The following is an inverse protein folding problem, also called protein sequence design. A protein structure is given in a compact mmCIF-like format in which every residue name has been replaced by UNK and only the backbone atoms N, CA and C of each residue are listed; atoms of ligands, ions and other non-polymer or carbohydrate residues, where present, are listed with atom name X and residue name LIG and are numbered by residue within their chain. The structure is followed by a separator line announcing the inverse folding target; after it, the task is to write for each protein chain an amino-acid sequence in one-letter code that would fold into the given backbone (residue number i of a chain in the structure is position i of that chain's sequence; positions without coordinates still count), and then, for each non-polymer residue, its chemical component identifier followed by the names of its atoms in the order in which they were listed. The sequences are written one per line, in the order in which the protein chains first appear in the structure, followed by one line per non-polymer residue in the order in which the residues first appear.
data_IF_709885129500
#
_entry.id   IF_709885129500
#
_cell.length_a   1.000
_cell.length_b   1.000
_cell.length_c   1.000
_cell.angle_alpha   90.00
_cell.angle_beta   90.00
_cell.angle_gamma   90.00
#
_symmetry.space_group_name_H-M   'P 1'
#
loop_
_entity.id
_entity.type
_entity.pdbx_description
1 polymer ?
#
# COMPACT_ATOMS: atom_id res chain seq x y z
N UNK A 1 18.04 7.28 2.33
CA UNK A 1 17.62 6.47 3.27
C UNK A 1 16.78 5.65 3.35
N UNK A 2 16.57 4.42 3.61
CA UNK A 2 15.91 3.76 3.92
C UNK A 2 14.64 3.73 4.56
N UNK A 3 13.64 3.44 5.20
CA UNK A 3 12.39 3.61 6.33
C UNK A 3 12.28 2.00 6.81
N UNK A 4 12.64 1.90 7.30
CA UNK A 4 12.42 0.45 8.20
C UNK A 4 11.67 0.21 9.30
N UNK A 5 10.93 1.21 9.42
CA UNK A 5 9.34 1.22 9.88
C UNK A 5 7.85 0.79 8.73
N UNK A 6 8.69 0.25 7.33
CA UNK A 6 7.23 0.07 6.51
C UNK A 6 5.96 -0.33 6.84
N UNK A 7 6.01 -1.17 7.37
CA UNK A 7 4.26 -1.50 8.13
C UNK A 7 3.86 -0.56 8.80
N UNK A 8 4.37 0.75 9.39
CA UNK A 8 3.90 1.89 9.28
C UNK A 8 4.10 3.31 8.38
N UNK A 9 4.33 2.73 7.48
CA UNK A 9 4.65 3.80 6.03
C UNK A 9 3.12 4.78 6.31
N UNK A 10 1.98 3.66 6.08
CA UNK A 10 0.44 4.51 5.92
C UNK A 10 0.71 5.78 6.56
N UNK A 11 0.41 5.93 8.25
CA UNK A 11 0.48 6.66 9.14
C UNK A 11 1.57 8.04 8.97
N UNK A 12 2.83 7.29 9.10
CA UNK A 12 4.28 8.65 8.88
C UNK A 12 3.71 9.06 7.74
N UNK A 13 3.37 8.24 6.38
CA UNK A 13 3.33 9.34 5.19
C UNK A 13 2.15 10.38 5.37
N UNK A 14 0.79 10.07 6.32
CA UNK A 14 -0.19 11.25 6.33
C UNK A 14 0.51 12.55 6.74
N UNK A 15 1.18 12.24 8.23
CA UNK A 15 1.97 13.78 8.41
C UNK A 15 2.90 13.94 8.33
N UNK A 16 4.24 13.20 7.81
CA UNK A 16 5.53 13.59 7.45
C UNK A 16 5.56 13.49 6.08
N UNK A 17 4.70 13.16 5.03
CA UNK A 17 4.95 13.14 3.19
C UNK A 17 6.09 12.39 3.03
N UNK A 18 6.30 11.55 2.01
CA UNK A 18 7.39 11.39 1.47
C UNK A 18 8.38 12.56 1.23
N UNK A 19 9.80 11.65 1.52
CA UNK A 19 11.00 12.59 1.76
C UNK A 19 11.16 13.18 0.21
N UNK A 20 11.65 14.96 0.46
CA UNK A 20 11.73 15.77 -0.79
C UNK A 20 10.50 16.32 -0.97
N UNK A 21 9.26 15.88 -0.88
CA UNK A 21 7.79 16.44 -1.09
C UNK A 21 7.43 17.15 0.11
N UNK A 22 7.05 18.54 -0.75
CA UNK A 22 6.36 19.42 0.22
C UNK A 22 4.86 19.25 0.48
N UNK A 23 3.61 19.89 1.43
CA UNK A 23 2.87 19.83 1.64
C UNK A 23 1.92 19.29 3.03
N UNK A 24 0.78 19.06 3.21
CA UNK A 24 0.23 18.39 4.54
C UNK A 24 -0.93 18.04 3.83
N UNK A 25 -1.26 16.56 4.31
CA UNK A 25 -2.75 16.06 4.10
C UNK A 25 -4.29 16.80 4.54
N UNK A 26 -3.70 17.55 5.47
CA UNK A 26 -4.76 17.97 6.45
C UNK A 26 -5.01 19.61 6.08
N UNK A 27 -4.47 20.25 5.45
CA UNK A 27 -4.59 21.32 4.73
C UNK A 27 -5.22 21.64 3.47
N UNK A 28 -6.14 22.09 3.23
CA UNK A 28 -7.07 22.46 1.78
C UNK A 28 -5.90 22.91 1.12
N UNK A 29 -5.30 23.97 1.34
CA UNK A 29 -4.62 24.97 0.71
C UNK A 29 -3.13 24.45 0.15
N UNK A 30 -2.93 22.75 0.51
CA UNK A 30 -1.91 22.31 0.40
C UNK A 30 -1.56 21.65 -1.06
N UNK A 31 -0.01 22.12 -1.60
CA UNK A 31 0.14 21.50 -3.11
C UNK A 31 -0.25 20.35 -3.73
N UNK A 32 -0.59 19.41 -2.59
CA UNK A 32 -0.90 18.04 -2.81
C UNK A 32 -2.30 17.81 -3.55
N UNK A 33 -3.28 19.05 -3.37
CA UNK A 33 -4.95 19.00 -3.99
C UNK A 33 -5.22 19.78 -5.31
N UNK A 34 -6.22 19.24 -5.93
CA UNK A 34 -6.50 20.26 -6.94
C UNK A 34 -7.61 21.05 -5.81
N UNK A 35 -7.76 22.72 -6.49
CA UNK A 35 -8.73 23.58 -6.03
C UNK A 35 -10.07 23.15 -5.63
N UNK A 36 -10.31 22.27 -7.00
CA UNK A 36 -11.77 21.66 -6.83
C UNK A 36 -11.67 20.64 -5.57
N UNK A 37 -10.67 19.97 -4.82
CA UNK A 37 -10.72 19.09 -3.89
C UNK A 37 -10.99 19.77 -2.24
N UNK A 38 -10.74 20.84 -2.52
CA UNK A 38 -10.33 21.87 -1.17
C UNK A 38 -11.74 21.36 -0.01
N UNK A 39 -12.94 21.27 -0.57
CA UNK A 39 -13.53 21.11 0.37
C UNK A 39 -13.86 19.64 0.97
N UNK A 40 -13.04 18.64 0.05
CA UNK A 40 -13.36 17.19 0.46
C UNK A 40 -12.14 17.08 1.50
N UNK A 41 -11.18 17.73 1.09
CA UNK A 41 -9.99 17.77 2.45
C UNK A 41 -10.34 18.13 3.80
N UNK A 42 -11.01 19.29 3.67
CA UNK A 42 -11.63 20.19 4.62
C UNK A 42 -12.18 19.44 5.42
N UNK A 43 -13.69 18.52 4.89
CA UNK A 43 -14.79 17.55 5.45
C UNK A 43 -13.62 16.87 6.21
N UNK A 44 -12.62 16.29 5.42
CA UNK A 44 -11.98 15.11 6.15
C UNK A 44 -11.01 15.18 6.78
N UNK A 45 -10.67 16.58 7.33
CA UNK A 45 -9.68 17.01 8.17
C UNK A 45 -10.77 16.94 9.62
N UNK A 46 -12.02 17.97 9.60
CA UNK A 46 -13.15 17.91 10.57
C UNK A 46 -13.28 16.58 11.09
N UNK A 47 -13.54 15.37 9.79
CA UNK A 47 -13.64 14.48 10.85
C UNK A 47 -12.99 13.58 11.56
N UNK A 48 -11.91 13.25 11.33
CA UNK A 48 -10.66 12.91 11.70
C UNK A 48 -10.32 13.97 13.26
N UNK A 49 -10.71 15.34 13.07
CA UNK A 49 -10.36 16.28 14.28
C UNK A 49 -11.97 15.55 15.65
N UNK A 50 -13.16 15.22 14.95
CA UNK A 50 -13.96 14.96 15.65
C UNK A 50 -13.98 13.00 16.41
N UNK A 51 -13.40 12.32 15.22
CA UNK A 51 -12.66 10.84 15.88
C UNK A 51 -11.80 11.29 16.75
N UNK A 52 -10.68 12.08 16.63
CA UNK A 52 -10.06 12.42 17.94
C UNK A 52 -10.76 12.93 19.19
N UNK A 53 -11.88 14.28 18.90
CA UNK A 53 -12.50 14.06 20.06
C UNK A 53 -13.26 13.08 20.77
N UNK A 54 -14.18 12.53 19.86
CA UNK A 54 -14.88 10.82 20.22
C UNK A 54 -13.75 9.93 21.06
N UNK A 55 -12.74 9.90 20.48
CA UNK A 55 -11.61 9.14 21.36
C UNK A 55 -11.29 9.50 22.82
N UNK A 56 -10.97 10.85 22.98
CA UNK A 56 -10.39 11.09 24.15
C UNK A 56 -11.57 11.47 25.01
N UNK A 57 -12.68 11.30 24.70
CA UNK A 57 -14.26 11.54 25.38
C UNK A 57 -14.28 10.41 25.88
N UNK A 58 -14.31 9.59 25.10
CA UNK A 58 -13.98 7.93 25.71
C UNK A 58 -13.06 6.99 26.50
N UNK A 59 -11.77 7.82 25.88
CA UNK A 59 -10.63 7.44 27.33
C UNK A 59 -10.80 8.39 28.47
N UNK A 60 -11.71 9.50 28.41
CA UNK A 60 -11.77 10.08 29.66
C UNK A 60 -12.95 9.72 30.75
N UNK A 61 -13.67 8.99 29.75
CA UNK A 61 -15.06 8.20 30.81
C UNK A 61 -14.35 7.08 31.63
N UNK A 62 -13.52 6.14 30.11
CA UNK A 62 -13.50 4.53 30.51
C UNK A 62 -12.34 4.61 30.61
N UNK A 63 -11.16 5.50 30.62
CA UNK A 63 -9.51 5.29 30.97
C UNK A 63 -8.97 4.89 29.92
N UNK A 64 -7.51 4.97 30.05
CA UNK A 64 -6.55 4.87 28.48
C UNK A 64 -6.73 3.47 28.67
N UNK A 65 -6.74 2.62 29.10
CA UNK A 65 -6.98 0.87 28.77
C UNK A 65 -7.78 0.60 27.59
N UNK A 66 -9.13 1.15 28.19
CA UNK A 66 -10.36 1.02 26.83
C UNK A 66 -10.09 1.52 25.50
N UNK A 67 -9.25 2.50 25.29
CA UNK A 67 -8.78 3.68 24.36
C UNK A 67 -7.64 2.07 23.52
N UNK A 68 -7.15 1.95 24.34
CA UNK A 68 -5.86 1.04 24.44
C UNK A 68 -6.51 -0.97 23.69
N UNK A 69 -7.60 -0.82 24.12
CA UNK A 69 -7.92 -2.44 24.29
C UNK A 69 -8.87 -1.94 23.22
N UNK A 70 -9.43 -1.07 22.63
CA UNK A 70 -10.67 -1.74 22.20
C UNK A 70 -10.53 -0.55 20.32
N UNK A 71 -9.73 0.95 20.51
CA UNK A 71 -9.05 1.09 19.51
C UNK A 71 -7.83 0.92 18.79
N UNK A 72 -6.64 1.46 19.79
CA UNK A 72 -5.72 1.35 19.33
C UNK A 72 -4.81 0.16 19.09
N UNK A 73 -4.96 -1.00 19.95
CA UNK A 73 -4.54 -2.02 19.85
C UNK A 73 -5.13 -2.83 18.03
N UNK A 74 -6.97 -2.91 17.74
CA UNK A 74 -7.50 -3.75 16.81
C UNK A 74 -6.43 -2.34 15.41
N UNK A 75 -5.80 -1.19 15.67
CA UNK A 75 -5.98 -0.38 14.87
C UNK A 75 -4.71 -0.51 14.36
N UNK A 76 -3.40 -1.08 15.14
CA UNK A 76 -2.26 -0.95 14.92
C UNK A 76 -2.04 -2.16 14.15
N UNK A 77 -2.84 -3.14 14.23
CA UNK A 77 -2.70 -4.82 13.48
C UNK A 77 -3.47 -4.52 12.26
N UNK A 78 -4.24 -3.75 12.35
CA UNK A 78 -4.84 -3.09 10.96
C UNK A 78 -4.09 -2.33 10.24
N UNK A 79 -3.49 -1.57 10.44
CA UNK A 79 -2.42 -0.36 9.94
C UNK A 79 -1.35 -1.57 9.23
N UNK A 80 -0.63 -2.37 10.65
CA UNK A 80 0.62 -3.28 9.86
C UNK A 80 -0.02 -3.96 8.81
N UNK A 81 -1.04 -4.25 9.00
CA UNK A 81 -1.16 -5.53 8.41
C UNK A 81 -1.71 -4.92 6.61
N UNK A 82 -2.46 -4.08 6.73
CA UNK A 82 -2.79 -3.37 5.33
C UNK A 82 -1.14 -2.97 4.46
N UNK A 83 -0.47 -2.07 5.46
CA UNK A 83 1.07 -1.89 5.11
C UNK A 83 1.47 -3.05 4.38
N UNK A 84 1.34 -4.22 4.98
CA UNK A 84 2.23 -6.09 4.72
C UNK A 84 1.48 -5.99 3.28
N UNK A 85 0.02 -6.12 3.29
CA UNK A 85 -0.20 -6.53 2.26
C UNK A 85 -0.18 -5.64 0.94
N UNK A 86 -0.05 -3.71 0.73
CA UNK A 86 0.61 -3.77 -0.19
C UNK A 86 1.76 -3.35 -0.41
N UNK A 87 2.47 -3.79 0.53
CA UNK A 87 4.10 -4.16 0.24
C UNK A 87 4.13 -5.07 -0.28
N UNK A 88 3.74 -6.16 -0.17
CA UNK A 88 3.74 -7.45 -0.67
C UNK A 88 3.09 -7.33 -2.34
N UNK A 89 2.24 -7.03 -2.48
CA UNK A 89 1.98 -6.75 -3.74
C UNK A 89 2.56 -6.05 -4.59
N UNK A 90 3.38 -5.08 -4.03
CA UNK A 90 3.75 -3.98 -5.00
C UNK A 90 5.63 -3.62 -5.21
N UNK A 91 6.11 -4.31 -4.28
CA UNK A 91 7.55 -5.28 -3.77
C UNK A 91 8.41 -6.63 -4.35
N UNK A 92 8.61 -6.30 -5.43
CA UNK A 92 9.26 -7.67 -5.69
C UNK A 92 10.82 -7.20 -6.74
N UNK A 93 11.90 -7.73 -6.26
CA UNK A 93 12.97 -7.76 -7.39
C UNK A 93 13.13 -7.33 -8.72
N UNK A 94 11.94 -8.40 -9.69
CA UNK A 94 11.39 -8.65 -10.85
C UNK A 94 10.45 -7.51 -11.52
N UNK A 95 9.38 -6.84 -10.71
CA UNK A 95 8.80 -5.93 -11.04
C UNK A 95 9.25 -4.58 -11.68
N UNK A 96 9.02 -5.08 -12.56
CA UNK A 96 9.46 -3.33 -13.02
C UNK A 96 9.04 -2.08 -12.65
N UNK A 97 9.37 -0.80 -12.17
CA UNK A 97 9.23 0.31 -12.09
C UNK A 97 9.46 0.94 -13.55
N UNK A 98 8.30 1.93 -14.38
CA UNK A 98 8.51 2.95 -15.35
C UNK A 98 8.68 3.95 -14.97
N UNK A 99 9.19 4.77 -15.88
CA UNK A 99 9.34 6.17 -15.77
C UNK A 99 9.21 6.92 -16.98
N UNK A 100 8.41 8.59 -16.82
CA UNK A 100 8.55 9.15 -18.11
C UNK A 100 7.17 8.90 -19.14
N UNK A 101 7.63 8.74 -20.63
CA UNK A 101 7.36 8.37 -21.39
C UNK A 101 6.44 6.76 -21.81
N UNK A 102 7.93 6.17 -20.69
CA UNK A 102 7.54 4.68 -20.54
C UNK A 102 6.21 4.51 -19.73
N UNK A 103 6.10 5.33 -19.01
CA UNK A 103 5.20 4.99 -17.84
C UNK A 103 3.43 5.24 -18.90
N UNK A 104 2.46 4.57 -18.74
CA UNK A 104 1.14 4.31 -18.64
C UNK A 104 0.37 3.62 -17.72
N UNK A 105 -1.06 3.82 -17.10
CA UNK A 105 -1.83 3.01 -16.68
C UNK A 105 -1.93 1.81 -16.42
N UNK A 106 -1.87 1.00 -17.71
CA UNK A 106 -1.66 -0.15 -17.62
C UNK A 106 -0.52 -1.16 -17.36
N UNK A 107 0.68 -0.06 -17.98
CA UNK A 107 2.11 -0.74 -17.10
C UNK A 107 2.03 -0.57 -15.73
N UNK A 108 1.65 0.12 -15.02
CA UNK A 108 1.84 1.02 -13.78
C UNK A 108 0.84 -0.90 -12.92
N UNK A 109 -0.17 -0.80 -13.74
CA UNK A 109 -1.29 -1.81 -13.24
C UNK A 109 -0.79 -2.89 -12.78
N UNK A 110 0.28 -3.93 -14.12
CA UNK A 110 0.46 -5.05 -14.46
C UNK A 110 2.09 -4.96 -13.52
N UNK A 111 2.43 -4.12 -13.11
CA UNK A 111 3.64 -3.90 -11.87
C UNK A 111 3.34 -4.20 -10.87
N UNK A 112 2.34 -5.28 -10.38
CA UNK A 112 2.17 -6.12 -9.57
C UNK A 112 2.33 -7.36 -9.18
N UNK A 113 1.76 -8.12 -7.95
CA UNK A 113 1.96 -9.72 -8.08
C UNK A 113 0.67 -10.65 -7.18
N UNK A 114 0.32 -11.31 -8.07
CA UNK A 114 -0.21 -12.09 -6.93
C UNK A 114 -0.16 -12.59 -5.56
N UNK A 115 -0.60 -12.87 -4.67
CA UNK A 115 -0.35 -13.56 -3.29
C UNK A 115 -1.32 -14.17 -2.96
N UNK A 116 -0.91 -15.60 -2.00
CA UNK A 116 -2.02 -16.79 -1.60
C UNK A 116 -1.86 -16.33 -0.39
N UNK A 117 -2.71 -15.33 0.47
CA UNK A 117 -2.86 -15.24 2.24
C UNK A 117 -3.57 -16.81 2.67
N UNK A 118 -3.77 -17.44 1.91
CA UNK A 118 -4.01 -18.99 2.65
C UNK A 118 -5.98 -18.43 2.89
N UNK A 119 -5.79 -19.14 4.27
CA UNK A 119 -7.31 -19.15 4.68
C UNK A 119 -7.90 -17.80 4.91
N UNK A 120 -6.71 -16.91 4.74
CA UNK A 120 -7.45 -15.60 5.02
C UNK A 120 -7.83 -14.86 3.57
N UNK A 121 -7.68 -15.39 2.75
CA UNK A 121 -7.91 -14.82 0.98
C UNK A 121 -9.52 -14.18 0.92
N UNK A 122 -10.49 -15.47 1.71
CA UNK A 122 -11.84 -15.12 1.90
C UNK A 122 -11.97 -13.53 2.60
N UNK A 123 -11.31 -13.22 3.56
CA UNK A 123 -11.72 -12.23 4.46
C UNK A 123 -11.26 -10.89 4.29
N UNK A 124 -10.50 -11.13 3.77
CA UNK A 124 -9.70 -9.84 2.67
C UNK A 124 -10.05 -9.81 1.26
N UNK A 125 -11.67 -10.25 0.94
CA UNK A 125 -12.17 -10.18 -0.29
C UNK A 125 -11.50 -10.60 -1.42
N UNK A 126 -10.80 -11.74 -0.93
CA UNK A 126 -9.80 -12.55 -2.46
C UNK A 126 -8.57 -10.93 -2.71
N UNK A 127 -8.18 -10.06 -1.90
CA UNK A 127 -7.45 -8.83 -2.67
C UNK A 127 -5.81 -9.44 -2.76
N UNK A 128 -5.63 -11.22 -2.88
CA UNK A 128 -4.64 -11.59 -3.28
C UNK A 128 -4.64 -11.49 -5.11
N UNK A 129 -5.50 -11.36 -5.72
CA UNK A 129 -6.03 -11.44 -7.34
C UNK A 129 -5.52 -9.80 -7.37
N UNK A 130 -4.59 -9.27 -7.22
CA UNK A 130 -4.08 -8.00 -7.23
C UNK A 130 -3.80 -7.33 -8.41
N UNK A 131 -3.44 -8.19 -9.39
CA UNK A 131 -3.22 -8.07 -10.86
C UNK A 131 -4.58 -7.31 -11.53
N UNK A 132 -5.38 -8.65 -11.59
CA UNK A 132 -6.96 -7.86 -11.91
C UNK A 132 -7.57 -6.84 -11.03
N UNK A 133 -7.44 -6.74 -9.87
CA UNK A 133 -7.80 -5.83 -9.13
C UNK A 133 -7.45 -4.27 -9.71
N UNK A 134 -6.29 -4.11 -9.92
CA UNK A 134 -5.49 -2.59 -10.29
C UNK A 134 -5.69 -2.64 -11.98
N UNK A 135 -5.92 -3.89 -13.02
CA UNK A 135 -6.41 -3.60 -14.27
C UNK A 135 -7.84 -3.36 -13.76
N UNK A 136 -8.91 -3.88 -13.24
CA UNK A 136 -10.15 -3.54 -13.23
C UNK A 136 -10.74 -2.95 -11.84
N UNK A 137 -9.89 -1.71 -11.80
CA UNK A 137 -10.27 -0.97 -9.95
C UNK A 137 -11.52 -1.02 -9.39
N UNK A 138 -12.66 -1.24 -10.56
CA UNK A 138 -14.66 -0.96 -10.36
C UNK A 138 -14.95 -2.31 -10.14
N UNK A 139 -14.01 -3.00 -10.26
CA UNK A 139 -14.49 -4.23 -10.28
C UNK A 139 -15.28 -5.24 -8.70
N UNK A 140 -16.30 -5.59 -8.64
CA UNK A 140 -16.74 -6.26 -6.93
C UNK A 140 -15.79 -7.24 -6.76
N UNK A 141 -15.62 -7.17 -5.63
CA UNK A 141 -14.61 -8.66 -5.18
C UNK A 141 -14.90 -9.89 -5.61
N UNK A 142 -16.02 -10.35 -5.77
CA UNK A 142 -16.61 -11.53 -5.65
C UNK A 142 -16.31 -11.75 -7.14
N UNK A 143 -16.13 -11.17 -8.17
CA UNK A 143 -15.54 -11.62 -9.63
C UNK A 143 -13.96 -11.44 -9.80
N UNK A 144 -13.21 -11.30 -9.07
CA UNK A 144 -11.54 -11.10 -8.86
C UNK A 144 -11.07 -12.55 -9.37
N UNK A 145 -11.49 -13.33 -8.97
CA UNK A 145 -10.93 -14.70 -8.81
C UNK A 145 -11.53 -14.67 -10.57
N UNK A 146 -12.72 -14.96 -11.15
CA UNK A 146 -13.33 -15.24 -12.07
C UNK A 146 -12.26 -14.66 -13.50
N UNK A 147 -12.24 -13.39 -12.83
CA UNK A 147 -11.60 -11.87 -13.93
C UNK A 147 -10.37 -13.06 -14.25
N UNK A 148 -9.51 -12.83 -12.82
CA UNK A 148 -8.22 -13.63 -13.28
C UNK A 148 -7.66 -14.59 -13.75
N UNK A 149 -8.89 -15.26 -13.90
CA UNK A 149 -8.31 -16.65 -14.64
C UNK A 149 -8.47 -16.43 -15.88
N UNK A 150 -9.58 -15.31 -15.71
CA UNK A 150 -9.81 -15.19 -17.47
C UNK A 150 -9.04 -14.15 -18.21
N UNK A 151 -7.92 -13.27 -17.65
CA UNK A 151 -6.93 -12.91 -18.37
C UNK A 151 -5.65 -12.97 -17.79
N UNK A 152 -5.88 -14.01 -17.27
CA UNK A 152 -4.37 -15.25 -17.18
C UNK A 152 -3.50 -15.35 -18.52
N UNK A 153 -4.65 -15.97 -19.16
CA UNK A 153 -3.91 -16.43 -20.75
C UNK A 153 -3.90 -15.16 -21.48
N UNK A 154 -4.47 -14.32 -20.98
CA UNK A 154 -3.97 -13.08 -22.31
C UNK A 154 -2.67 -12.18 -21.76
N UNK A 155 -2.16 -12.42 -20.90
CA UNK A 155 -1.41 -11.35 -19.67
C UNK A 155 0.04 -11.94 -20.31
N UNK A 156 0.07 -13.22 -20.06
CA UNK A 156 1.32 -14.43 -19.81
C UNK A 156 2.60 -13.99 -19.39
N UNK A 157 3.60 -13.49 -20.02
CA UNK A 157 4.74 -12.98 -19.37
C UNK A 157 4.60 -12.10 -18.25
N UNK A 158 3.20 -11.14 -18.20
CA UNK A 158 2.79 -10.01 -18.02
C UNK A 158 2.49 -10.39 -16.54
N UNK A 159 1.60 -11.44 -16.42
CA UNK A 159 0.83 -11.91 -15.45
C UNK A 159 2.04 -12.92 -14.34
N UNK A 160 2.29 -12.06 -13.19
CA UNK A 160 2.95 -12.28 -12.24
C UNK A 160 2.16 -13.06 -10.72
N UNK A 161 2.64 -14.24 -10.72
CA UNK A 161 2.22 -14.48 -9.21
C UNK A 161 3.14 -15.39 -8.17
N UNK A 162 3.32 -15.43 -7.11
CA UNK A 162 3.77 -16.08 -6.09
C UNK A 162 3.34 -16.96 -5.28
N UNK A 163 3.75 -18.62 -5.45
CA UNK A 163 2.89 -19.56 -4.43
C UNK A 163 3.80 -19.38 -3.01
N UNK A 164 4.80 -18.43 -2.92
CA UNK A 164 5.72 -18.70 -1.93
C UNK A 164 4.90 -18.14 -0.30
N UNK A 165 5.11 -18.62 0.54
CA UNK A 165 4.29 -17.74 1.76
C UNK A 165 4.83 -16.53 2.20
N UNK A 166 3.37 -15.68 2.44
CA UNK A 166 3.61 -14.43 2.39
C UNK A 166 4.65 -13.79 3.42
N UNK A 167 5.01 -14.50 4.28
CA UNK A 167 6.04 -14.10 5.54
C UNK A 167 7.57 -14.28 4.72
N UNK A 168 7.79 -15.41 4.30
CA UNK A 168 9.33 -15.37 3.54
C UNK A 168 9.22 -14.66 2.04
N UNK A 169 8.09 -14.58 1.33
CA UNK A 169 8.14 -13.20 0.60
C UNK A 169 8.62 -11.91 0.81
N UNK A 170 7.88 -11.66 1.86
CA UNK A 170 8.36 -10.40 2.98
C UNK A 170 9.74 -10.61 3.45
N UNK A 171 10.22 -11.30 3.72
CA UNK A 171 11.64 -11.03 4.74
C UNK A 171 12.69 -10.77 3.63
N UNK A 172 12.18 -11.88 2.42
CA UNK A 172 13.15 -11.94 1.12
C UNK A 172 12.99 -10.36 0.56
N UNK A 173 11.86 -9.77 0.36
CA UNK A 173 11.83 -8.53 -0.75
C UNK A 173 12.07 -7.65 0.01
N UNK A 174 11.96 -7.88 1.50
CA UNK A 174 12.63 -6.59 2.20
C UNK A 174 13.49 -6.51 2.21
N UNK A 175 14.37 -7.70 2.11
CA UNK A 175 16.20 -7.31 2.38
C UNK A 175 16.63 -7.35 0.75
N UNK A 176 16.11 -7.15 -0.27
CA UNK A 176 16.55 -7.52 -1.58
C UNK A 176 16.38 -5.86 -1.86
N UNK A 177 15.21 -5.65 -1.79
CA UNK A 177 14.23 -4.65 -2.61
C UNK A 177 14.64 -3.66 -2.04
N UNK A 178 15.84 -2.47 -2.01
CA UNK A 178 16.38 -1.42 -1.07
C UNK A 178 15.88 -0.65 -1.56
N UNK A 179 16.35 -0.06 -3.19
CA UNK A 179 15.99 0.86 -3.63
C UNK A 179 15.80 0.83 -5.36
N UNK A 180 14.98 1.55 -5.90
CA UNK A 180 15.11 1.77 -7.01
C UNK A 180 16.31 2.96 -7.50
N UNK A 181 16.91 2.29 -9.05
CA UNK A 181 18.20 3.43 -9.37
C UNK A 181 17.08 4.75 -9.82
N UNK A 182 18.19 5.71 -9.86
CA UNK A 182 17.11 7.50 -10.39
C UNK A 182 17.34 7.44 -11.83
N UNK A 183 18.23 6.59 -12.24
CA UNK A 183 18.21 6.98 -13.84
C UNK A 183 17.28 5.95 -14.64
N UNK A 184 17.27 5.88 -15.80
CA UNK A 184 16.94 4.55 -16.58
C UNK A 184 15.11 5.05 -16.54
N UNK A 185 14.78 4.36 -17.51
CA UNK A 185 12.94 4.45 -17.98
C UNK A 185 12.38 3.16 -17.61
N UNK A 186 12.70 1.91 -17.65
CA UNK A 186 12.20 0.62 -16.88
C UNK A 186 13.51 0.15 -15.92
N UNK A 187 13.06 0.09 -15.18
CA UNK A 187 14.24 -0.28 -13.52
C UNK A 187 13.41 -1.33 -12.78
N UNK A 188 14.50 -1.82 -11.73
CA UNK A 188 14.14 -2.60 -10.69
C UNK A 188 14.72 -2.53 -10.01
N UNK A 189 13.97 -2.96 -8.33
CA UNK A 189 14.89 -3.17 -7.01
C UNK A 189 16.38 -3.61 -7.29
N UNK A 190 16.89 -2.96 -6.53
CA UNK A 190 18.20 -3.41 -6.25
C UNK A 190 18.14 -3.40 -4.90
N UNK A 191 19.54 -4.74 -4.67
CA UNK A 191 19.60 -4.89 -2.93
C UNK A 191 20.77 -3.61 -2.36
N UNK A 192 20.93 -3.53 -1.24
CA UNK A 192 22.17 -2.36 -0.77
C UNK A 192 23.46 -2.51 -1.31
N UNK A 193 23.60 -1.19 -1.71
CA UNK A 193 25.12 -1.79 -2.60
C UNK A 193 26.52 -1.47 -1.20
N UNK A 194 25.90 -1.83 -0.14
CA UNK A 194 26.67 -2.04 1.15
C UNK A 194 26.49 -3.14 1.99
N UNK A 195 25.70 -4.45 1.04
CA UNK A 195 25.64 -5.41 1.70
C UNK A 195 26.01 -6.49 0.43
N UNK A 196 26.69 -5.96 -0.62
CA UNK A 196 27.53 -6.56 -1.67
C UNK A 196 29.09 -6.82 -1.61
N UNK A 197 29.48 -6.56 -0.20
CA UNK A 197 30.95 -7.35 0.30
C UNK A 197 30.79 -8.01 1.32
#
# INVERSE_FOLDING_TARGET
VRFYGALFAYPFYLFLRSPARKGSHFLPSSPLFRPSERRDVLTSTLCWGAMILLLAGLTLQFGWLFLVKYYAGPYLVFVMWLDFVTYLHHTEADIPWYRGDDWYFLKGALSTIDRDYGWINPIHHNIGTHVAHHIFLGIPHYHLKAATESIKPILGDYYRVSSESVFTSFARSFWACHYVPDEGSKVYYQPNPQRQG
#
